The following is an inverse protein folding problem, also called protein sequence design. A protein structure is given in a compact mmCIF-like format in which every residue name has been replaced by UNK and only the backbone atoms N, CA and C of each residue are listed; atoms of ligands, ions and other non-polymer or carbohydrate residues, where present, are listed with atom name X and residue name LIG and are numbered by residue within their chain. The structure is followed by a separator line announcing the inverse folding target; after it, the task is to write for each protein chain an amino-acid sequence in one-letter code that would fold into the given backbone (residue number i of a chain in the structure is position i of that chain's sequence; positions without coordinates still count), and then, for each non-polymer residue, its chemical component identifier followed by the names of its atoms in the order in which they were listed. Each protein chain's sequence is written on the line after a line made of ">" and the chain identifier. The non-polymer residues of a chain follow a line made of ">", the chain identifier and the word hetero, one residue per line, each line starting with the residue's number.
data_IF_683104375675
#
_entry.id   IF_683104375675
#
_cell.length_a   1.000
_cell.length_b   1.000
_cell.length_c   1.000
_cell.angle_alpha   90.00
_cell.angle_beta   90.00
_cell.angle_gamma   90.00
#
_symmetry.space_group_name_H-M   'P 1'
#
loop_
_entity.id
_entity.type
_entity.pdbx_description
1 polymer ?
#
# COMPACT_ATOMS: atom_id res chain seq x y z
N UNK A 1 10.62 -16.12 -42.51
CA UNK A 1 9.63 -16.19 -41.67
C UNK A 1 9.24 -15.01 -41.18
N UNK A 2 8.15 -15.22 -41.07
CA UNK A 2 6.85 -13.92 -40.42
C UNK A 2 6.88 -13.95 -39.07
N UNK A 3 7.32 -12.89 -38.01
CA UNK A 3 7.32 -12.25 -37.14
C UNK A 3 5.84 -11.53 -36.89
N UNK A 4 4.72 -11.49 -36.70
CA UNK A 4 4.36 -10.66 -36.54
C UNK A 4 4.15 -10.17 -35.00
N UNK A 5 4.35 -9.25 -34.48
CA UNK A 5 3.69 -8.26 -33.53
C UNK A 5 2.18 -7.28 -33.43
N UNK A 6 1.30 -7.48 -32.16
CA UNK A 6 0.08 -6.99 -32.34
C UNK A 6 0.12 -6.00 -30.72
N UNK A 7 0.02 -5.12 -30.58
CA UNK A 7 -0.47 -4.62 -29.55
C UNK A 7 -1.96 -4.74 -29.77
N UNK A 8 -2.76 -4.85 -28.17
CA UNK A 8 -4.21 -5.12 -28.48
C UNK A 8 -4.61 -4.54 -27.27
N UNK A 9 -5.16 -3.19 -27.42
CA UNK A 9 -5.70 -1.89 -26.20
C UNK A 9 -6.72 -1.80 -26.12
N UNK A 10 -7.58 -1.55 -25.21
CA UNK A 10 -8.81 -0.76 -25.53
C UNK A 10 -9.87 -1.23 -26.89
N UNK A 11 -9.70 -2.44 -27.25
CA UNK A 11 -10.18 -2.92 -28.62
C UNK A 11 -9.58 -2.71 -29.76
N UNK A 12 -8.58 -1.69 -29.54
CA UNK A 12 -7.52 -1.44 -31.08
C UNK A 12 -6.89 -2.81 -31.18
N UNK A 13 -6.31 -2.84 -32.44
CA UNK A 13 -5.33 -3.39 -32.55
C UNK A 13 -4.38 -2.96 -33.52
N UNK A 14 -3.30 -2.67 -33.17
CA UNK A 14 -2.16 -1.82 -33.72
C UNK A 14 -0.49 -2.67 -34.39
N UNK A 15 -0.41 -2.78 -35.73
CA UNK A 15 0.59 -3.52 -35.74
C UNK A 15 1.86 -3.17 -35.13
N UNK A 16 2.81 -3.82 -34.49
CA UNK A 16 4.05 -3.33 -34.45
C UNK A 16 5.29 -3.94 -34.89
N UNK A 17 5.85 -3.16 -35.42
CA UNK A 17 7.62 -2.77 -36.53
C UNK A 17 8.46 -2.73 -35.26
N UNK A 18 8.51 -2.50 -34.46
CA UNK A 18 9.70 -2.69 -33.21
C UNK A 18 9.32 -3.22 -31.56
N UNK A 19 9.41 -4.08 -31.20
CA UNK A 19 9.28 -4.53 -29.48
C UNK A 19 10.64 -4.30 -29.40
N UNK A 20 10.64 -3.71 -27.92
CA UNK A 20 11.85 -4.30 -26.73
C UNK A 20 11.32 -4.06 -25.38
N UNK A 21 11.95 -4.73 -24.46
CA UNK A 21 11.61 -5.36 -23.37
C UNK A 21 12.91 -5.03 -21.97
N UNK A 22 13.34 -3.81 -21.85
CA UNK A 22 14.45 -4.09 -20.52
C UNK A 22 13.55 -4.46 -19.16
N UNK A 23 14.72 -4.63 -18.64
CA UNK A 23 14.59 -4.80 -16.99
C UNK A 23 16.14 -5.05 -17.12
N UNK A 24 16.50 -4.99 -15.31
CA UNK A 24 17.86 -5.18 -14.57
C UNK A 24 17.86 -6.12 -13.35
N UNK A 25 18.77 -6.98 -13.08
CA UNK A 25 18.88 -7.54 -11.64
C UNK A 25 18.90 -6.81 -10.69
N UNK A 26 18.80 -7.38 -9.91
CA UNK A 26 18.51 -6.38 -8.53
C UNK A 26 19.56 -6.03 -7.91
N UNK A 27 20.75 -6.41 -8.22
CA UNK A 27 22.27 -6.14 -8.03
C UNK A 27 22.93 -5.48 -8.99
N UNK A 28 22.20 -4.75 -9.42
CA UNK A 28 23.06 -4.52 -10.86
C UNK A 28 24.32 -3.57 -11.06
N UNK A 29 24.12 -2.97 -10.30
CA UNK A 29 25.61 -2.12 -9.40
C UNK A 29 26.91 -2.71 -8.72
N UNK A 30 26.62 -4.22 -8.51
CA UNK A 30 27.36 -5.09 -8.02
C UNK A 30 28.43 -5.02 -8.89
N UNK A 31 29.74 -4.56 -8.17
CA UNK A 31 31.26 -5.13 -9.08
C UNK A 31 31.11 -6.59 -9.41
N UNK A 32 30.69 -7.64 -8.43
CA UNK A 32 31.05 -8.62 -8.55
C UNK A 32 29.46 -9.27 -9.09
N UNK A 33 28.79 -8.68 -10.18
CA UNK A 33 27.25 -9.04 -10.70
C UNK A 33 27.89 -10.43 -11.30
N UNK A 34 28.94 -10.49 -12.03
CA UNK A 34 29.22 -11.40 -13.20
C UNK A 34 29.77 -13.30 -12.25
N UNK A 35 30.44 -12.35 -11.13
CA UNK A 35 30.83 -13.79 -10.06
C UNK A 35 29.19 -14.54 -9.26
N UNK A 36 28.09 -13.12 -9.10
CA UNK A 36 26.53 -13.27 -8.41
C UNK A 36 26.01 -14.65 -9.50
N UNK A 37 25.95 -14.19 -10.81
CA UNK A 37 25.50 -14.54 -12.19
C UNK A 37 25.56 -15.91 -12.09
N UNK A 38 27.49 -16.10 -12.34
CA UNK A 38 28.19 -16.92 -12.29
C UNK A 38 27.75 -18.47 -11.43
N UNK A 39 27.69 -18.07 -10.01
CA UNK A 39 27.54 -18.94 -8.76
C UNK A 39 25.88 -19.39 -8.89
N UNK A 40 24.81 -18.59 -9.32
CA UNK A 40 23.36 -18.62 -9.65
C UNK A 40 23.45 -19.94 -10.39
N UNK A 41 23.97 -19.60 -11.54
CA UNK A 41 24.19 -20.82 -12.77
C UNK A 41 24.88 -22.05 -12.06
N UNK A 42 26.00 -22.24 -11.15
CA UNK A 42 26.07 -23.62 -10.99
C UNK A 42 25.10 -24.07 -9.71
N UNK A 43 24.64 -23.22 -9.24
CA UNK A 43 24.48 -24.03 -7.75
C UNK A 43 23.22 -24.40 -8.60
N UNK A 44 21.77 -23.57 -9.59
CA UNK A 44 20.60 -24.13 -10.51
C UNK A 44 21.19 -25.38 -11.12
N UNK A 45 21.92 -25.61 -11.89
CA UNK A 45 22.88 -27.06 -12.22
C UNK A 45 22.87 -27.99 -11.79
N UNK A 46 23.79 -27.74 -9.97
CA UNK A 46 24.25 -28.60 -9.38
C UNK A 46 22.53 -29.34 -8.45
N UNK A 47 21.64 -28.38 -8.33
CA UNK A 47 20.53 -28.62 -7.54
C UNK A 47 19.29 -29.23 -8.72
N UNK A 48 19.74 -29.13 -9.82
CA UNK A 48 18.56 -29.32 -11.10
C UNK A 48 17.20 -28.08 -11.15
N UNK A 49 17.36 -26.84 -10.46
CA UNK A 49 16.51 -26.05 -10.31
C UNK A 49 17.07 -25.12 -11.27
N UNK A 50 15.91 -24.60 -11.91
CA UNK A 50 15.83 -23.55 -12.71
C UNK A 50 15.23 -21.82 -12.62
N UNK A 51 15.39 -21.62 -10.99
CA UNK A 51 15.44 -20.69 -10.15
C UNK A 51 15.60 -19.22 -11.17
N UNK A 52 14.95 -18.37 -11.41
CA UNK A 52 16.04 -16.98 -12.52
C UNK A 52 16.35 -16.01 -11.34
N UNK A 53 17.25 -15.11 -11.24
CA UNK A 53 17.29 -14.00 -10.79
C UNK A 53 16.79 -12.98 -10.76
N UNK A 54 16.39 -12.03 -9.50
CA UNK A 54 14.88 -11.33 -8.80
C UNK A 54 15.87 -10.37 -10.36
N UNK A 55 14.94 -9.62 -10.65
CA UNK A 55 15.06 -8.20 -11.87
C UNK A 55 13.93 -7.63 -11.53
N UNK A 56 14.80 -6.54 -11.71
CA UNK A 56 13.71 -4.92 -11.03
C UNK A 56 13.97 -4.16 -12.29
N UNK A 57 12.99 -3.34 -12.40
CA UNK A 57 12.94 -2.29 -13.41
C UNK A 57 11.97 -2.84 -14.54
N UNK A 58 11.29 -2.23 -15.69
CA UNK A 58 10.20 -2.73 -16.75
C UNK A 58 9.75 -1.61 -17.41
N UNK A 59 10.67 -1.56 -18.61
CA UNK A 59 9.96 -0.47 -19.64
C UNK A 59 9.91 -1.93 -20.90
N UNK A 60 8.82 -1.28 -21.37
CA UNK A 60 8.03 -1.84 -22.78
C UNK A 60 8.30 -0.80 -23.96
N UNK A 61 9.35 -0.87 -25.02
CA UNK A 61 9.28 -0.15 -26.08
C UNK A 61 8.24 -0.20 -27.36
N UNK A 62 7.44 0.34 -27.89
CA UNK A 62 6.96 -0.35 -29.23
C UNK A 62 7.20 0.64 -30.14
N UNK A 63 7.45 0.43 -31.64
CA UNK A 63 7.37 1.32 -32.69
C UNK A 63 5.87 0.85 -33.79
N UNK A 64 5.43 1.66 -34.00
CA UNK A 64 4.37 1.44 -35.21
C UNK A 64 4.38 2.67 -36.38
N UNK A 65 3.52 2.15 -37.02
CA UNK A 65 2.95 3.47 -38.39
C UNK A 65 1.48 3.91 -37.81
N UNK A 66 2.05 5.54 -37.76
CA UNK A 66 0.47 6.19 -37.72
C UNK A 66 -0.41 6.28 -38.20
N UNK A 67 -1.77 6.03 -38.11
CA UNK A 67 -2.89 6.43 -39.28
C UNK A 67 -3.63 7.55 -38.68
N UNK A 68 -3.56 8.40 -37.85
CA UNK A 68 -4.05 9.86 -37.42
C UNK A 68 -5.31 9.24 -36.61
N UNK A 69 -5.27 8.12 -35.85
CA UNK A 69 -6.21 7.58 -35.32
C UNK A 69 -5.46 8.00 -33.81
N UNK A 70 -4.99 7.65 -33.00
CA UNK A 70 -3.93 7.77 -32.09
C UNK A 70 -3.77 8.62 -30.99
N UNK A 71 -4.81 9.37 -30.98
CA UNK A 71 -5.64 10.01 -29.90
C UNK A 71 -5.53 9.65 -28.39
N UNK A 72 -6.08 8.59 -28.30
CA UNK A 72 -5.64 7.66 -27.19
C UNK A 72 -4.30 7.60 -26.63
N UNK A 73 -3.12 7.35 -27.26
CA UNK A 73 -2.30 7.28 -26.75
C UNK A 73 -1.41 8.68 -26.26
N UNK A 74 -1.73 9.65 -26.53
CA UNK A 74 -1.60 11.22 -26.37
C UNK A 74 -2.58 11.49 -25.18
N UNK A 75 -3.78 10.94 -24.43
CA UNK A 75 -4.55 10.88 -23.75
C UNK A 75 -4.01 10.53 -22.80
N UNK A 76 -3.74 8.99 -22.75
CA UNK A 76 -3.05 7.99 -21.94
C UNK A 76 -1.68 8.60 -21.24
N UNK A 77 -0.83 9.46 -22.25
CA UNK A 77 0.70 9.93 -21.34
C UNK A 77 0.47 11.52 -20.90
N UNK A 78 -1.13 12.01 -21.21
CA UNK A 78 -1.35 13.38 -20.22
C UNK A 78 -2.13 13.24 -19.23
N UNK A 79 -3.10 12.42 -19.14
CA UNK A 79 -3.85 12.33 -18.01
C UNK A 79 -3.14 11.42 -17.23
N UNK A 80 -2.25 10.90 -17.23
CA UNK A 80 -1.24 10.02 -16.23
C UNK A 80 -2.05 8.99 -15.65
N UNK A 81 -3.55 8.11 -16.78
CA UNK A 81 -4.38 7.13 -16.72
C UNK A 81 -3.43 5.76 -16.83
N UNK A 82 -4.01 4.59 -15.97
CA UNK A 82 -3.53 3.41 -16.38
C UNK A 82 -4.65 2.34 -17.31
N UNK A 83 -3.59 1.65 -17.80
CA UNK A 83 -4.56 1.23 -19.02
C UNK A 83 -3.66 -0.22 -18.91
N UNK A 84 -4.45 -1.35 -19.46
CA UNK A 84 -4.37 -2.56 -19.46
C UNK A 84 -3.90 -3.13 -21.29
N UNK A 85 -3.66 -3.84 -21.48
CA UNK A 85 -3.31 -4.64 -22.78
C UNK A 85 -2.66 -5.71 -23.00
N UNK A 86 -2.45 -6.34 -24.01
CA UNK A 86 -1.52 -7.63 -24.56
C UNK A 86 -0.82 -7.04 -25.98
N UNK A 87 0.16 -8.02 -25.95
CA UNK A 87 1.51 -8.09 -27.01
C UNK A 87 1.36 -8.90 -27.35
N UNK A 88 1.01 -9.51 -28.73
CA UNK A 88 0.71 -11.04 -29.36
C UNK A 88 1.49 -11.23 -30.57
N UNK A 89 2.64 -11.88 -30.11
CA UNK A 89 3.86 -13.00 -30.91
C UNK A 89 2.96 -13.84 -31.69
N UNK A 90 2.98 -13.60 -33.25
CA UNK A 90 2.35 -14.82 -33.64
C UNK A 90 3.52 -14.97 -35.00
N UNK A 91 3.68 -16.23 -35.07
CA UNK A 91 4.36 -17.11 -35.65
C UNK A 91 3.80 -17.45 -37.41
N UNK A 92 4.45 -17.17 -38.75
CA UNK A 92 3.42 -17.99 -39.47
C UNK A 92 2.20 -17.41 -39.90
N UNK A 93 1.68 -16.33 -39.30
CA UNK A 93 0.57 -15.78 -39.34
C UNK A 93 -0.67 -16.67 -38.97
N UNK A 94 -0.54 -17.81 -38.31
CA UNK A 94 -1.32 -18.54 -37.83
C UNK A 94 -1.05 -19.31 -36.35
N UNK A 95 -0.30 -19.11 -35.98
CA UNK A 95 -0.04 -19.94 -34.45
C UNK A 95 0.50 -18.81 -33.72
N UNK A 96 -0.14 -18.30 -32.70
CA UNK A 96 0.18 -17.45 -31.50
C UNK A 96 1.52 -18.20 -30.86
N UNK A 97 2.65 -17.63 -30.90
CA UNK A 97 3.85 -17.88 -30.28
C UNK A 97 4.16 -18.08 -28.95
N UNK A 98 3.41 -16.51 -28.21
CA UNK A 98 3.86 -15.96 -27.23
C UNK A 98 2.41 -14.76 -27.30
N UNK A 99 2.26 -14.36 -25.42
CA UNK A 99 1.42 -13.26 -25.29
C UNK A 99 1.88 -12.83 -23.88
N UNK A 100 2.81 -11.53 -24.17
CA UNK A 100 2.77 -10.59 -23.42
C UNK A 100 2.14 -9.85 -22.75
N UNK A 101 1.11 -10.50 -21.90
CA UNK A 101 0.00 -9.32 -21.44
C UNK A 101 0.64 -8.35 -20.06
N UNK A 102 0.14 -7.08 -20.16
CA UNK A 102 0.43 -6.02 -19.27
C UNK A 102 -1.06 -5.33 -18.41
N UNK A 103 -1.30 -5.33 -17.25
CA UNK A 103 -1.60 -4.40 -16.20
C UNK A 103 -1.00 -3.24 -15.95
N UNK A 104 -1.84 -2.01 -15.31
CA UNK A 104 -1.56 -0.90 -14.51
C UNK A 104 -0.40 -0.28 -15.34
N UNK A 105 0.02 -0.53 -16.71
CA UNK A 105 0.45 0.08 -17.60
C UNK A 105 0.28 1.92 -17.47
N UNK A 106 1.51 2.70 -16.99
CA UNK A 106 1.76 4.11 -17.57
C UNK A 106 1.81 4.29 -18.71
N UNK A 107 1.87 5.33 -19.81
CA UNK A 107 2.67 5.85 -21.13
C UNK A 107 3.00 7.15 -20.17
N UNK A 108 4.64 6.27 -20.62
CA UNK A 108 5.59 7.24 -19.96
C UNK A 108 6.30 8.11 -20.70
N UNK A 109 6.24 7.96 -22.04
CA UNK A 109 6.82 9.20 -23.26
C UNK A 109 6.55 8.48 -24.41
N UNK A 110 6.29 9.58 -25.18
CA UNK A 110 5.72 9.07 -27.04
C UNK A 110 6.85 9.82 -27.93
N UNK A 111 7.63 9.39 -28.52
CA UNK A 111 8.21 10.17 -29.83
C UNK A 111 7.72 9.81 -31.21
N UNK A 112 8.07 10.97 -31.85
CA UNK A 112 7.24 10.76 -33.35
C UNK A 112 8.31 11.31 -34.00
N UNK A 113 8.46 10.63 -35.69
CA UNK A 113 9.23 10.35 -35.93
C UNK A 113 8.71 10.79 -37.44
N UNK A 114 8.69 11.50 -38.26
CA UNK A 114 8.18 11.99 -39.79
C UNK A 114 9.35 11.30 -40.92
N UNK A 115 8.61 10.32 -41.16
CA UNK A 115 9.65 9.34 -42.51
C UNK A 115 9.85 10.80 -43.80
N UNK A 116 10.93 10.08 -44.29
CA UNK A 116 11.48 11.01 -45.40
C UNK A 116 11.16 9.98 -46.64
N UNK A 117 10.10 10.75 -47.62
CA UNK A 117 9.51 9.70 -48.59
C UNK A 117 8.01 9.47 -48.56
N UNK A 118 7.66 7.88 -49.14
CA UNK A 118 6.03 8.10 -49.04
C UNK A 118 6.38 6.83 -48.42
N UNK A 119 6.99 6.83 -47.15
CA UNK A 119 7.00 6.21 -45.93
C UNK A 119 5.74 7.02 -44.82
N UNK A 120 5.13 6.13 -44.09
CA UNK A 120 4.34 6.87 -43.18
C UNK A 120 5.23 6.82 -41.87
N UNK A 121 4.33 8.40 -41.20
CA UNK A 121 4.97 8.66 -40.25
C UNK A 121 5.09 7.47 -39.17
N UNK A 122 5.81 7.41 -37.94
CA UNK A 122 5.82 6.56 -36.81
C UNK A 122 5.99 7.03 -35.64
N UNK A 123 5.39 6.31 -34.56
CA UNK A 123 5.00 6.56 -33.45
C UNK A 123 5.63 5.61 -32.17
N UNK A 124 6.71 6.19 -31.49
CA UNK A 124 7.06 5.28 -30.55
C UNK A 124 6.52 5.17 -28.90
N UNK A 125 6.19 4.71 -28.23
CA UNK A 125 5.85 4.07 -27.06
C UNK A 125 6.76 3.48 -26.11
N UNK A 126 6.69 4.43 -25.00
CA UNK A 126 7.35 3.93 -24.10
C UNK A 126 6.52 3.29 -22.79
N UNK A 127 6.23 2.50 -22.57
CA UNK A 127 5.21 1.91 -21.55
C UNK A 127 5.99 0.97 -20.26
N UNK A 128 5.41 1.74 -18.86
CA UNK A 128 5.34 1.11 -18.11
C UNK A 128 4.62 0.47 -16.99
N UNK A 129 4.72 -0.96 -17.26
CA UNK A 129 3.51 -2.02 -16.73
C UNK A 129 3.88 -2.15 -15.42
N UNK A 130 2.51 -2.13 -14.46
CA UNK A 130 2.96 -2.35 -13.13
C UNK A 130 2.83 -4.47 -12.86
N UNK A 131 2.03 -4.53 -13.98
CA UNK A 131 2.09 -6.23 -13.92
C UNK A 131 2.08 -6.55 -15.22
N UNK A 132 3.10 -8.11 -15.55
CA UNK A 132 3.74 -7.95 -16.41
C UNK A 132 3.59 -9.73 -16.40
N UNK A 133 2.85 -10.84 -17.42
CA UNK A 133 2.64 -11.69 -17.39
C UNK A 133 2.95 -12.44 -19.38
N UNK A 134 3.80 -13.27 -18.56
CA UNK A 134 4.04 -14.04 -19.82
C UNK A 134 3.73 -15.32 -20.27
N UNK A 135 3.43 -16.29 -21.39
CA UNK A 135 2.87 -17.60 -21.41
C UNK A 135 4.30 -18.10 -20.63
N UNK A 136 3.40 -19.60 -19.85
CA UNK A 136 4.49 -20.45 -18.73
C UNK A 136 5.77 -19.58 -18.20
N UNK A 137 5.65 -17.98 -17.61
CA UNK A 137 6.22 -17.07 -16.94
C UNK A 137 5.29 -16.91 -15.44
N UNK A 138 5.56 -17.11 -14.67
CA UNK A 138 4.71 -16.70 -13.17
C UNK A 138 4.85 -15.12 -13.76
N UNK A 139 3.29 -14.72 -12.96
CA UNK A 139 3.12 -13.43 -13.40
C UNK A 139 4.49 -12.15 -12.72
N UNK A 140 4.95 -11.39 -13.10
CA UNK A 140 5.17 -10.41 -12.46
C UNK A 140 4.71 -8.79 -12.26
N UNK A 141 5.07 -8.42 -11.15
CA UNK A 141 4.24 -7.41 -10.26
C UNK A 141 5.46 -6.13 -9.69
N UNK A 142 5.39 -5.42 -10.27
CA UNK A 142 6.15 -4.03 -10.11
C UNK A 142 5.76 -3.50 -9.02
N UNK A 143 6.40 -2.79 -7.55
CA UNK A 143 6.04 -2.55 -6.23
C UNK A 143 4.83 -1.44 -6.24
N UNK A 144 4.14 -1.21 -7.51
CA UNK A 144 3.39 0.17 -7.07
C UNK A 144 1.74 -0.02 -7.87
N UNK A 145 1.37 -1.49 -8.46
CA UNK A 145 0.44 -1.26 -9.11
C UNK A 145 -1.03 -1.67 -8.71
N UNK A 146 -2.07 -1.24 -9.81
CA UNK A 146 -3.62 -1.07 -8.86
C UNK A 146 -4.58 -2.32 -9.49
N UNK A 147 -4.09 -3.25 -10.44
CA UNK A 147 -4.67 -4.18 -11.14
C UNK A 147 -4.04 -5.72 -10.15
N UNK A 148 -5.35 -7.05 -10.65
CA UNK A 148 -4.82 -8.24 -10.53
C UNK A 148 -5.14 -8.94 -11.60
N UNK A 149 -4.29 -9.50 -12.18
CA UNK A 149 -4.61 -10.63 -13.25
C UNK A 149 -4.96 -11.85 -13.90
N UNK A 150 -5.52 -12.13 -12.44
CA UNK A 150 -6.30 -13.56 -12.28
C UNK A 150 -7.68 -13.29 -12.21
N UNK A 151 -8.45 -11.91 -13.09
CA UNK A 151 -9.44 -12.07 -13.52
C UNK A 151 -9.35 -11.95 -15.16
N UNK A 152 -9.36 -13.18 -15.75
CA UNK A 152 -9.98 -13.10 -16.66
C UNK A 152 -11.63 -13.20 -17.27
N UNK A 153 -12.55 -12.11 -17.60
CA UNK A 153 -13.69 -12.24 -17.73
C UNK A 153 -13.55 -12.68 -19.23
N UNK A 154 -14.41 -13.37 -19.22
CA UNK A 154 -15.37 -13.93 -20.83
C UNK A 154 -15.78 -12.81 -21.24
N UNK A 155 -15.78 -12.42 -22.67
CA UNK A 155 -16.41 -11.77 -23.39
C UNK A 155 -17.91 -12.04 -22.87
N UNK A 156 -18.49 -11.12 -22.32
CA UNK A 156 -20.16 -10.46 -22.01
C UNK A 156 -20.55 -9.78 -21.24
N UNK A 157 -20.22 -8.11 -21.31
CA UNK A 157 -21.54 -6.73 -20.78
C UNK A 157 -21.12 -5.77 -21.63
N UNK A 158 -21.00 -5.52 -22.79
CA UNK A 158 -21.08 -4.22 -23.63
C UNK A 158 -22.11 -4.16 -23.49
N UNK A 159 -23.04 -2.85 -23.30
CA UNK A 159 -24.34 -2.46 -23.53
C UNK A 159 -25.13 -2.72 -22.63
N UNK A 160 -24.92 -1.13 -21.63
CA UNK A 160 -25.37 -0.19 -21.13
C UNK A 160 -25.36 0.79 -20.33
N UNK A 161 -24.62 1.98 -19.97
CA UNK A 161 -25.49 3.16 -20.23
C UNK A 161 -24.31 4.32 -20.31
N UNK A 162 -24.35 4.98 -21.53
CA UNK A 162 -24.19 6.36 -21.77
C UNK A 162 -25.61 7.25 -21.24
N UNK A 163 -25.29 8.37 -20.87
CA UNK A 163 -26.85 8.89 -20.55
C UNK A 163 -26.93 9.58 -18.65
N UNK A 164 -26.07 9.82 -18.01
CA UNK A 164 -26.24 11.29 -17.24
C UNK A 164 -25.18 12.26 -16.53
N UNK A 165 -24.84 13.37 -17.31
CA UNK A 165 -24.30 14.73 -16.17
C UNK A 165 -25.59 15.17 -15.19
N UNK A 166 -24.66 15.42 -13.80
CA UNK A 166 -24.69 16.40 -13.14
C UNK A 166 -25.71 15.82 -12.09
N UNK A 167 -25.35 16.68 -10.75
CA UNK A 167 -25.51 17.00 -9.35
C UNK A 167 -25.15 16.15 -8.85
N UNK A 168 -23.88 15.99 -7.67
CA UNK A 168 -24.23 16.21 -6.58
C UNK A 168 -24.62 15.28 -5.39
N UNK A 169 -23.79 14.88 -4.43
CA UNK A 169 -23.86 14.05 -3.14
C UNK A 169 -24.81 13.01 -3.32
N UNK A 170 -23.52 11.89 -2.81
CA UNK A 170 -23.65 10.58 -2.02
C UNK A 170 -24.46 9.19 -2.13
N UNK A 171 -23.68 8.18 -2.94
CA UNK A 171 -23.87 6.65 -1.49
C UNK A 171 -23.23 5.74 -2.64
N UNK A 172 -22.43 5.23 -1.57
CA UNK A 172 -22.10 3.55 -1.59
C UNK A 172 -21.98 2.51 -2.58
N UNK A 173 -21.40 1.82 -2.60
CA UNK A 173 -21.56 0.20 -2.91
C UNK A 173 -20.63 0.21 -4.40
N UNK A 174 -19.40 -0.85 -4.33
CA UNK A 174 -19.03 -2.36 -3.81
C UNK A 174 -17.96 -2.48 -3.92
N UNK A 175 -17.36 -2.67 -2.91
CA UNK A 175 -16.74 -3.87 -2.37
C UNK A 175 -16.91 -5.22 -2.60
N UNK A 176 -16.15 -5.86 -3.51
CA UNK A 176 -15.48 -7.49 -3.75
C UNK A 176 -14.39 -7.89 -4.20
N UNK A 177 -12.58 -7.97 -3.76
CA UNK A 177 -12.64 -9.65 -3.38
C UNK A 177 -11.91 -9.56 -4.48
N UNK A 178 -10.55 -9.62 -4.46
CA UNK A 178 -9.22 -10.28 -3.93
C UNK A 178 -7.44 -9.63 -3.71
N UNK A 179 -7.72 -9.38 -1.97
CA UNK A 179 -6.79 -9.28 -1.74
C UNK A 179 -6.06 -10.93 -1.27
N UNK A 180 -4.28 -11.06 -1.85
CA UNK A 180 -4.01 -12.11 -1.48
C UNK A 180 -2.63 -11.95 -1.78
N UNK A 181 -1.79 -11.19 -0.91
CA UNK A 181 -0.98 -11.19 -0.07
C UNK A 181 -1.41 -12.24 1.29
N UNK A 182 -1.31 -13.49 0.90
CA UNK A 182 -1.56 -14.05 2.00
C UNK A 182 -1.12 -14.26 3.56
N UNK A 183 -1.64 -13.22 4.26
CA UNK A 183 -0.59 -13.29 5.70
C UNK A 183 -0.20 -14.38 5.90
N UNK A 184 0.84 -14.57 6.10
CA UNK A 184 1.40 -16.14 6.75
C UNK A 184 0.70 -16.66 7.59
N UNK A 185 0.82 -17.62 7.69
CA UNK A 185 0.07 -18.25 9.18
C UNK A 185 1.20 -17.51 10.45
N UNK A 186 2.21 -17.85 10.44
CA UNK A 186 2.65 -17.13 11.38
C UNK A 186 2.87 -15.52 11.41
N UNK A 187 2.52 -15.18 10.57
CA UNK A 187 1.88 -13.34 11.03
C UNK A 187 0.80 -13.52 11.37
N UNK A 188 -0.36 -14.59 10.80
CA UNK A 188 -1.63 -14.61 11.86
C UNK A 188 -2.01 -14.59 13.13
N UNK A 189 -1.28 -15.90 13.44
CA UNK A 189 -0.96 -16.70 14.58
C UNK A 189 -0.38 -15.74 16.00
N UNK A 190 0.50 -14.84 15.09
CA UNK A 190 1.07 -13.66 16.27
C UNK A 190 -0.05 -12.43 16.45
N UNK A 191 -0.53 -12.34 15.51
CA UNK A 191 -2.20 -11.30 16.03
C UNK A 191 -3.00 -12.03 16.46
N UNK A 192 -3.27 -13.64 16.08
CA UNK A 192 -4.51 -14.01 17.00
C UNK A 192 -3.85 -13.83 18.52
N UNK A 193 -2.77 -14.41 18.95
CA UNK A 193 -2.44 -14.17 20.02
C UNK A 193 -2.32 -12.91 20.67
N UNK A 194 -1.81 -11.73 20.31
CA UNK A 194 -2.19 -10.27 20.26
C UNK A 194 -3.17 -9.96 20.94
N UNK A 195 -4.39 -10.15 20.27
CA UNK A 195 -6.05 -10.19 20.20
C UNK A 195 -6.74 -11.10 21.66
N UNK A 196 -5.75 -12.42 21.02
CA UNK A 196 -6.10 -13.45 22.53
C UNK A 196 -5.93 -12.40 24.07
N UNK A 197 -4.51 -12.13 24.09
CA UNK A 197 -4.16 -11.77 25.48
C UNK A 197 -4.57 -10.03 25.89
N UNK A 198 -4.98 -9.60 24.36
CA UNK A 198 -5.62 -8.18 25.18
C UNK A 198 -7.16 -8.22 25.25
N UNK A 199 -8.14 -9.18 24.56
CA UNK A 199 -9.27 -9.19 25.07
C UNK A 199 -9.50 -10.25 26.62
N UNK A 200 -8.52 -10.51 26.95
CA UNK A 200 -8.57 -11.71 28.20
C UNK A 200 -8.46 -9.68 29.15
N UNK A 201 -7.22 -8.76 28.94
CA UNK A 201 -7.14 -8.14 29.58
C UNK A 201 -7.94 -7.52 29.91
N UNK A 202 -9.07 -6.80 28.62
CA UNK A 202 -10.18 -5.80 28.37
C UNK A 202 -11.44 -6.64 29.71
N UNK A 203 -11.94 -7.79 29.53
CA UNK A 203 -12.65 -8.75 29.89
C UNK A 203 -12.88 -8.43 31.28
N UNK A 204 -11.18 -8.35 32.42
CA UNK A 204 -11.32 -7.83 33.43
C UNK A 204 -11.68 -6.77 33.74
N UNK A 205 -10.66 -5.48 33.16
CA UNK A 205 -10.69 -4.31 33.48
C UNK A 205 -11.67 -3.72 32.75
N UNK A 206 -12.46 -3.87 32.11
CA UNK A 206 -13.95 -3.22 31.39
C UNK A 206 -14.92 -2.98 32.12
N UNK A 207 -14.97 -4.14 33.30
CA UNK A 207 -15.91 -4.24 34.46
C UNK A 207 -15.53 -3.43 35.77
N UNK A 208 -14.31 -3.40 35.89
CA UNK A 208 -13.60 -2.99 36.51
C UNK A 208 -13.49 -1.29 36.56
N UNK A 209 -13.69 -1.19 35.56
CA UNK A 209 -13.63 0.28 34.74
C UNK A 209 -15.02 0.72 34.96
N UNK A 210 -16.28 0.03 34.59
CA UNK A 210 -17.38 0.40 34.79
C UNK A 210 -18.09 0.72 35.90
N UNK A 211 -17.51 0.09 36.77
CA UNK A 211 -18.07 0.21 38.90
C UNK A 211 -16.93 1.25 38.85
N UNK A 212 -16.42 1.96 39.02
CA UNK A 212 -15.36 2.99 39.07
C UNK A 212 -16.73 4.59 38.28
N UNK A 213 -16.96 4.15 37.28
CA UNK A 213 -17.32 5.03 36.99
C UNK A 213 -18.81 5.11 37.23
N UNK A 214 -19.46 4.34 37.90
CA UNK A 214 -21.04 4.30 38.54
C UNK A 214 -20.63 4.84 40.56
N UNK A 215 -18.98 4.82 40.59
CA UNK A 215 -18.98 4.99 41.68
C UNK A 215 -19.73 6.56 42.87
N UNK A 216 -19.95 7.75 41.86
CA UNK A 216 -20.42 8.68 42.12
C UNK A 216 -19.38 9.71 42.57
N UNK A 217 -17.99 10.02 41.94
CA UNK A 217 -17.17 10.55 42.37
C UNK A 217 -16.03 10.40 43.32
N UNK A 218 -16.41 8.92 44.40
CA UNK A 218 -15.29 8.60 45.59
C UNK A 218 -14.25 8.09 44.92
N UNK A 219 -14.69 7.26 43.78
CA UNK A 219 -13.60 6.18 43.28
C UNK A 219 -13.43 6.46 41.78
N UNK A 220 -14.04 7.83 41.25
CA UNK A 220 -13.69 7.49 39.77
C UNK A 220 -12.42 7.08 39.05
N UNK A 221 -12.56 6.64 37.89
CA UNK A 221 -11.09 6.60 37.25
C UNK A 221 -10.09 7.84 37.09
N UNK A 222 -9.38 7.77 37.97
CA UNK A 222 -7.92 8.26 37.34
C UNK A 222 -7.59 8.73 35.65
N UNK A 223 -7.18 9.54 35.66
CA UNK A 223 -6.16 10.17 33.98
C UNK A 223 -5.44 9.25 33.74
N UNK A 224 -4.57 8.46 34.50
CA UNK A 224 -4.01 7.34 34.33
C UNK A 224 -4.81 6.07 33.88
N UNK A 225 -5.58 5.63 34.71
CA UNK A 225 -6.83 4.47 34.22
C UNK A 225 -8.04 4.94 33.25
N UNK A 226 -7.83 6.24 32.87
CA UNK A 226 -8.82 6.59 31.58
C UNK A 226 -8.11 6.22 30.51
N UNK A 227 -6.92 6.79 30.61
CA UNK A 227 -5.16 6.51 29.63
C UNK A 227 -5.25 5.17 29.15
N UNK A 228 -4.74 4.72 30.00
CA UNK A 228 -4.48 2.92 30.06
C UNK A 228 -5.97 2.39 29.74
N UNK A 229 -6.99 2.38 30.02
CA UNK A 229 -7.88 2.08 29.79
C UNK A 229 -8.29 2.30 27.78
N UNK A 230 -8.28 3.72 27.51
CA UNK A 230 -8.03 3.78 26.26
C UNK A 230 -6.85 3.53 25.45
N UNK A 231 -5.79 2.92 25.86
CA UNK A 231 -4.96 2.25 24.81
C UNK A 231 -5.13 1.02 24.54
N UNK A 232 -5.34 0.22 25.96
CA UNK A 232 -6.13 -1.32 25.81
C UNK A 232 -7.53 -1.01 24.36
N UNK A 233 -8.73 -0.57 24.69
CA UNK A 233 -9.77 -0.63 23.84
C UNK A 233 -9.19 0.15 22.31
N UNK A 234 -8.51 0.86 22.70
CA UNK A 234 -7.58 1.35 20.99
C UNK A 234 -7.23 0.18 20.27
N UNK A 235 -6.14 -0.11 21.20
CA UNK A 235 -5.26 -1.63 20.73
C UNK A 235 -6.06 -3.01 20.27
N UNK A 236 -7.76 -3.38 20.72
CA UNK A 236 -8.04 -4.20 20.69
C UNK A 236 -9.48 -3.54 18.92
N UNK A 237 -9.39 -2.24 19.29
CA UNK A 237 -10.21 -2.23 18.07
C UNK A 237 -9.22 -2.43 16.75
N UNK A 238 -8.25 -1.68 16.59
CA UNK A 238 -7.32 -1.59 15.61
C UNK A 238 -6.92 -3.49 15.23
N UNK A 239 -6.60 -4.13 16.01
CA UNK A 239 -6.00 -5.58 15.88
C UNK A 239 -7.40 -6.41 15.34
N UNK A 240 -8.43 -5.87 15.63
CA UNK A 240 -9.72 -6.87 15.35
C UNK A 240 -10.63 -6.17 14.72
N UNK A 241 -11.06 -4.63 13.82
CA UNK A 241 -11.66 -4.06 13.43
C UNK A 241 -12.02 -4.86 11.88
N UNK A 242 -13.49 -5.39 11.33
CA UNK A 242 -13.54 -5.87 10.59
C UNK A 242 -13.85 -4.78 9.38
N UNK A 243 -14.22 -3.43 9.55
CA UNK A 243 -14.18 -2.31 8.83
C UNK A 243 -12.37 -1.91 8.06
N UNK A 244 -11.92 -2.18 8.93
CA UNK A 244 -10.47 -2.27 8.64
C UNK A 244 -9.82 -3.31 7.60
N UNK A 245 -9.59 -4.41 8.09
CA UNK A 245 -9.52 -5.41 7.63
C UNK A 245 -10.05 -5.73 6.12
N UNK A 246 -11.16 -5.54 5.98
CA UNK A 246 -12.40 -5.45 4.77
C UNK A 246 -11.44 -4.65 3.75
N UNK A 247 -10.94 -3.22 4.57
CA UNK A 247 -10.53 -1.93 3.98
C UNK A 247 -11.66 -0.94 3.32
N UNK A 248 -11.33 -0.05 3.04
CA UNK A 248 -12.11 1.19 2.30
C UNK A 248 -11.34 1.88 1.67
N UNK A 249 -11.61 2.18 0.47
CA UNK A 249 -11.12 2.79 -0.63
C UNK A 249 -9.80 2.01 -1.50
N UNK A 250 -9.92 1.17 -1.57
CA UNK A 250 -8.61 0.43 -1.99
C UNK A 250 -7.30 -0.03 -0.61
N UNK A 251 -7.67 0.28 0.65
CA UNK A 251 -6.47 0.11 1.79
C UNK A 251 -7.44 -0.88 2.30
N UNK A 252 -6.53 -1.56 3.19
CA UNK A 252 -6.71 -2.68 4.21
C UNK A 252 -5.70 -2.71 5.29
N UNK A 253 -6.73 -2.43 6.35
CA UNK A 253 -5.69 -2.68 7.90
C UNK A 253 -5.84 -3.93 8.25
N UNK A 254 -4.24 -4.94 8.15
CA UNK A 254 -4.44 -6.23 9.11
C UNK A 254 -3.02 -5.54 9.70
N UNK A 255 -3.31 -5.44 10.88
CA UNK A 255 -2.46 -4.51 11.83
C UNK A 255 -1.38 -5.40 13.07
N UNK A 256 -0.56 -5.52 12.77
CA UNK A 256 0.19 -6.45 13.66
C UNK A 256 0.66 -5.18 14.95
N UNK A 257 1.09 -5.27 15.56
CA UNK A 257 1.31 -4.65 16.84
C UNK A 257 2.70 -4.50 17.16
N UNK A 258 3.68 -3.41 17.22
CA UNK A 258 4.89 -3.66 17.07
C UNK A 258 5.66 -2.46 18.20
N UNK A 259 6.89 -2.58 18.84
CA UNK A 259 7.24 -2.00 19.65
C UNK A 259 7.14 -2.11 20.99
N UNK A 260 6.42 -0.87 21.85
CA UNK A 260 6.26 -1.72 23.27
C UNK A 260 4.95 -2.21 23.60
N UNK A 261 4.66 -3.02 24.18
CA UNK A 261 3.29 -3.30 24.77
C UNK A 261 1.78 -2.65 25.04
N UNK A 262 0.65 -3.25 24.84
CA UNK A 262 -0.21 -2.14 25.27
C UNK A 262 -0.31 -2.49 27.32
N UNK A 263 -0.99 -1.24 27.45
CA UNK A 263 -0.85 -1.66 29.10
C UNK A 263 -1.65 -3.14 29.19
N UNK A 264 -1.72 -3.64 30.41
CA UNK A 264 -2.09 -5.13 31.18
C UNK A 264 -3.21 -4.73 32.28
N UNK A 265 -3.04 -3.67 32.62
CA UNK A 265 -3.84 -2.57 34.20
C UNK A 265 -4.39 -1.69 33.84
N UNK A 266 -5.61 -1.13 33.74
CA UNK A 266 -5.60 0.15 34.67
C UNK A 266 -4.61 1.12 35.26
N UNK A 267 -4.32 0.10 36.30
CA UNK A 267 -2.61 0.81 36.92
C UNK A 267 -1.77 0.78 36.17
N UNK A 268 -1.30 -0.02 35.44
CA UNK A 268 -0.38 -0.15 35.04
C UNK A 268 0.36 1.73 34.47
N UNK A 269 2.00 1.43 34.83
CA UNK A 269 3.33 2.46 34.97
C UNK A 269 2.72 3.34 33.35
N UNK A 270 2.11 4.41 33.36
CA UNK A 270 1.92 5.78 32.42
C UNK A 270 3.33 5.26 31.61
N UNK A 271 3.44 4.97 30.11
CA UNK A 271 4.26 4.58 29.32
C UNK A 271 4.38 6.34 28.38
N UNK A 272 5.37 7.33 28.55
CA UNK A 272 5.63 8.03 27.61
C UNK A 272 6.12 8.27 26.62
N UNK A 273 5.01 8.36 25.26
CA UNK A 273 5.74 8.17 24.22
C UNK A 273 4.27 8.28 23.20
N UNK A 274 4.59 7.51 21.93
CA UNK A 274 3.68 6.74 21.09
C UNK A 274 2.84 5.79 21.91
N UNK A 275 1.17 5.72 21.76
CA UNK A 275 0.19 4.77 22.20
C UNK A 275 0.16 3.54 21.65
N UNK A 276 0.30 3.35 20.25
CA UNK A 276 0.16 2.46 19.23
C UNK A 276 1.67 2.64 18.09
N UNK A 277 2.18 1.68 17.86
CA UNK A 277 2.79 0.95 16.68
C UNK A 277 2.12 -0.10 16.18
N UNK A 278 1.70 0.02 14.37
CA UNK A 278 1.26 -1.36 13.89
C UNK A 278 1.96 -0.93 12.82
N UNK A 279 2.83 -2.36 12.47
CA UNK A 279 2.95 -2.85 11.33
C UNK A 279 1.37 -3.13 10.27
N UNK A 280 1.23 -2.64 8.81
CA UNK A 280 0.29 -3.63 8.53
C UNK A 280 0.29 -4.50 7.40
N UNK A 281 -0.12 -5.63 7.42
CA UNK A 281 0.90 -6.83 6.74
C UNK A 281 -0.25 -6.92 5.68
N UNK A 282 -1.23 -5.65 5.48
CA UNK A 282 -1.90 -5.34 3.87
C UNK A 282 -1.24 -4.22 3.93
N UNK A 283 -0.10 -3.19 3.53
CA UNK A 283 -0.08 -2.30 2.93
C UNK A 283 -0.50 -1.66 1.62
N UNK A 284 -0.77 -0.83 1.39
CA UNK A 284 -0.30 0.40 1.88
C UNK A 284 -1.90 0.79 2.85
N UNK A 285 -1.07 2.09 3.99
CA UNK A 285 0.07 2.19 4.43
C UNK A 285 0.86 0.94 4.87
N UNK A 286 2.46 1.52 4.92
CA UNK A 286 3.27 0.29 5.65
C UNK A 286 3.21 0.63 7.29
N UNK A 287 2.85 1.31 7.65
CA UNK A 287 2.88 1.07 9.59
C UNK A 287 1.73 2.22 9.56
N UNK A 288 1.00 2.09 10.57
CA UNK A 288 -0.19 2.50 11.35
C UNK A 288 0.34 3.00 12.92
N UNK A 289 0.49 4.44 13.18
CA UNK A 289 1.19 5.20 14.13
C UNK A 289 -0.28 5.82 15.06
N UNK A 290 -0.87 5.49 16.34
CA UNK A 290 -1.57 5.76 16.73
C UNK A 290 -1.77 5.82 18.61
N UNK A 291 -2.66 7.49 18.57
CA UNK A 291 -2.30 8.18 19.51
C UNK A 291 -3.67 8.28 20.65
N UNK A 292 -3.66 7.54 21.32
CA UNK A 292 -5.36 7.82 22.00
C UNK A 292 -5.33 8.27 22.94
N UNK A 293 -7.04 9.07 23.00
CA UNK A 293 -7.49 9.97 23.86
C UNK A 293 -8.91 9.67 24.18
N UNK A 294 -8.80 9.76 25.55
CA UNK A 294 -10.22 9.78 26.26
C UNK A 294 -10.63 10.44 26.62
N UNK A 295 -12.14 10.63 26.08
CA UNK A 295 -13.22 11.82 26.23
C UNK A 295 -12.74 13.51 25.31
N UNK A 296 -12.22 14.29 25.94
CA UNK A 296 -12.02 15.14 25.50
C UNK A 296 -10.67 15.43 25.72
N UNK A 297 -9.90 15.24 26.26
CA UNK A 297 -8.13 15.31 25.85
C UNK A 297 -7.67 15.41 24.66
N UNK A 298 -7.11 16.23 24.43
CA UNK A 298 -6.65 16.48 23.27
C UNK A 298 -5.31 16.17 22.70
N UNK A 299 -4.41 16.29 21.80
CA UNK A 299 -3.04 16.18 22.04
C UNK A 299 -2.27 17.58 21.88
N UNK A 300 -1.25 17.24 22.86
CA UNK A 300 -0.47 18.92 23.34
C UNK A 300 0.55 18.86 22.58
N UNK A 301 1.31 20.22 23.11
CA UNK A 301 1.92 20.58 22.06
C UNK A 301 3.44 20.27 23.03
N UNK A 302 4.61 20.27 22.46
CA UNK A 302 5.50 19.72 23.05
C UNK A 302 6.93 20.25 22.42
N UNK A 303 8.07 20.15 22.77
CA UNK A 303 9.03 20.64 22.44
C UNK A 303 9.86 19.99 21.11
N UNK A 304 9.34 19.44 20.69
CA UNK A 304 9.61 18.34 19.56
C UNK A 304 8.25 19.22 18.65
N UNK A 305 7.36 19.90 18.64
CA UNK A 305 6.47 20.53 17.64
C UNK A 305 5.23 19.81 18.32
N UNK A 306 4.08 19.31 17.36
CA UNK A 306 2.97 19.03 18.08
C UNK A 306 3.20 17.58 18.53
N UNK A 307 2.34 17.01 18.94
CA UNK A 307 2.02 15.65 19.48
C UNK A 307 1.39 14.96 18.26
N UNK A 308 2.09 14.06 17.40
CA UNK A 308 1.74 13.06 16.45
C UNK A 308 1.99 13.67 15.05
N UNK A 309 3.21 14.97 15.83
CA UNK A 309 3.81 15.44 14.27
C UNK A 309 4.90 14.40 14.31
N UNK A 310 5.70 14.75 12.72
CA UNK A 310 6.62 13.88 11.97
C UNK A 310 8.07 13.81 12.77
N UNK A 311 8.21 15.35 13.46
CA UNK A 311 9.32 15.76 14.13
C UNK A 311 9.47 15.09 15.61
N UNK A 312 8.26 14.91 16.24
CA UNK A 312 7.80 14.50 17.23
C UNK A 312 7.92 12.92 17.25
N UNK A 313 7.15 12.25 16.48
CA UNK A 313 7.21 10.76 15.95
C UNK A 313 8.71 10.48 15.72
N UNK A 314 9.44 10.69 14.75
CA UNK A 314 10.92 10.61 14.44
C UNK A 314 11.82 10.08 16.14
N UNK A 315 11.58 11.32 17.07
CA UNK A 315 11.78 12.06 18.46
C UNK A 315 11.98 10.40 18.92
N UNK A 316 10.21 10.20 18.99
CA UNK A 316 10.13 8.66 19.91
C UNK A 316 9.87 7.71 19.21
N UNK A 317 10.32 7.46 18.14
CA UNK A 317 10.98 6.11 17.27
C UNK A 317 12.69 5.72 17.44
N UNK A 318 13.38 7.19 17.59
CA UNK A 318 14.61 7.03 18.46
C UNK A 318 15.10 6.66 19.80
N UNK A 319 13.75 7.13 20.35
CA UNK A 319 14.05 6.78 22.05
C UNK A 319 13.84 5.33 22.31
N UNK A 320 12.71 4.45 21.46
CA UNK A 320 12.25 3.62 21.88
C UNK A 320 13.33 2.67 21.13
N UNK A 321 14.28 2.69 19.71
CA UNK A 321 15.53 2.33 19.54
C UNK A 321 16.25 2.45 20.57
N UNK A 322 16.65 3.73 20.87
CA UNK A 322 17.97 3.74 22.25
C UNK A 322 17.82 2.89 23.78
N UNK A 323 16.14 2.29 23.67
CA UNK A 323 15.62 1.74 24.53
C UNK A 323 15.98 0.01 24.07
N UNK A 324 16.54 -0.13 23.32
CA UNK A 324 16.29 -1.97 22.75
C UNK A 324 14.86 -2.05 22.72
N UNK A 325 13.83 -1.38 22.53
CA UNK A 325 12.57 -2.06 22.31
C UNK A 325 12.34 -2.40 20.81
N UNK A 326 12.74 -1.80 19.68
CA UNK A 326 12.87 -1.48 18.21
C UNK A 326 14.23 -1.80 18.15
N UNK A 327 14.31 -2.49 17.12
CA UNK A 327 15.97 -2.95 16.49
C UNK A 327 16.29 -1.39 15.25
N UNK A 328 17.64 -0.67 15.12
CA UNK A 328 17.96 -0.09 14.28
C UNK A 328 17.39 -0.44 12.93
N UNK A 329 17.06 -1.00 12.50
CA UNK A 329 16.72 -1.77 11.07
C UNK A 329 15.34 -0.79 11.23
N UNK A 330 14.31 -1.79 12.14
CA UNK A 330 13.16 -1.18 12.27
C UNK A 330 12.89 0.18 12.23
N UNK A 331 13.49 0.82 13.51
CA UNK A 331 13.73 2.30 13.46
C UNK A 331 13.81 3.23 11.80
N UNK A 332 14.98 2.50 11.21
CA UNK A 332 15.05 3.40 9.87
C UNK A 332 14.26 2.49 9.29
N UNK A 333 13.11 1.83 8.91
CA UNK A 333 12.09 1.25 8.22
C UNK A 333 10.95 2.14 8.58
N UNK A 334 10.60 2.41 9.98
CA UNK A 334 9.56 3.52 10.26
C UNK A 334 9.72 5.38 9.80
N UNK A 335 11.15 5.70 9.99
CA UNK A 335 11.66 6.71 9.63
C UNK A 335 11.42 7.07 8.17
N UNK A 336 11.35 5.96 7.38
CA UNK A 336 11.34 6.20 5.75
C UNK A 336 10.46 6.05 5.29
N UNK A 337 9.40 5.56 5.99
CA UNK A 337 8.04 5.09 5.86
C UNK A 337 7.36 6.64 5.82
N UNK A 338 7.69 7.47 7.64
CA UNK A 338 7.39 8.66 7.28
C UNK A 338 7.91 9.58 6.38
N UNK A 339 9.00 9.82 5.87
CA UNK A 339 9.08 10.45 4.74
C UNK A 339 8.81 10.35 3.75
N UNK A 340 8.44 8.70 3.19
CA UNK A 340 7.78 8.51 1.76
C UNK A 340 6.41 8.70 2.09
N UNK A 341 5.56 9.06 2.66
CA UNK A 341 4.22 9.45 3.32
C UNK A 341 3.28 8.18 3.31
N UNK A 342 4.32 6.80 4.00
CA UNK A 342 3.59 5.49 3.69
C UNK A 342 3.04 5.13 5.42
N UNK A 343 2.84 6.29 6.30
CA UNK A 343 2.22 6.11 7.45
C UNK A 343 1.45 6.69 7.23
N UNK A 344 0.01 6.23 8.05
CA UNK A 344 -0.92 6.34 8.77
C UNK A 344 -0.88 7.43 10.15
N UNK A 345 -0.61 8.80 10.63
CA UNK A 345 -0.96 8.76 11.36
C UNK A 345 -2.46 9.16 12.40
N UNK A 346 -2.87 8.21 13.13
CA UNK A 346 -4.50 8.60 13.70
C UNK A 346 -4.04 8.75 15.46
N UNK A 347 -5.47 9.27 15.19
CA UNK A 347 -6.31 9.86 16.73
C UNK A 347 -7.17 8.60 16.84
N UNK A 348 -7.08 7.64 18.31
CA UNK A 348 -7.97 7.31 18.65
C UNK A 348 -8.96 7.35 19.29
N UNK A 349 -10.18 8.11 19.76
CA UNK A 349 -11.06 8.76 20.56
C UNK A 349 -11.53 7.69 21.28
N UNK A 350 -11.96 7.24 22.54
CA UNK A 350 -12.43 6.78 23.24
C UNK A 350 -13.45 7.59 24.25
N UNK A 351 -14.49 6.70 23.88
CA UNK A 351 -15.47 7.74 24.85
C UNK A 351 -15.92 6.53 26.03
N UNK A 352 -16.60 7.27 26.86
CA UNK A 352 -16.80 6.69 28.51
C UNK A 352 -18.19 5.45 28.14
N UNK A 353 -18.85 5.78 27.38
CA UNK A 353 -19.78 4.55 26.56
C UNK A 353 -18.61 3.25 26.13
N UNK A 354 -17.64 3.98 25.97
CA UNK A 354 -16.96 2.44 25.17
C UNK A 354 -17.06 2.73 23.96
N UNK A 355 -17.48 3.16 22.80
CA UNK A 355 -17.28 3.46 21.77
C UNK A 355 -15.57 4.15 21.46
N UNK A 356 -15.11 3.26 20.47
CA UNK A 356 -13.93 4.45 19.58
C UNK A 356 -14.38 4.42 18.48
N UNK A 357 -13.83 6.23 18.26
CA UNK A 357 -13.99 6.69 16.86
C UNK A 357 -12.36 7.35 16.98
N UNK A 358 -11.95 6.64 15.30
CA UNK A 358 -10.63 7.02 15.22
C UNK A 358 -10.67 7.80 14.04
N UNK A 359 -9.34 8.77 13.63
CA UNK A 359 -9.62 9.99 12.62
C UNK A 359 -7.90 9.50 12.37
N UNK A 360 -7.64 9.76 10.91
CA UNK A 360 -6.14 9.98 10.12
C UNK A 360 -6.12 11.50 10.57
N UNK A 361 -4.95 12.20 11.01
CA UNK A 361 -4.46 13.51 10.86
C UNK A 361 -3.31 13.13 9.83
N UNK A 362 -3.46 14.54 9.59
CA UNK A 362 -2.01 15.57 8.83
C UNK A 362 -2.52 16.86 9.18
N UNK A 363 -0.61 17.14 9.24
CA UNK A 363 -0.56 18.94 9.11
C UNK A 363 -0.97 19.41 8.01
N UNK A 364 -1.44 20.66 7.78
CA UNK A 364 -2.17 20.95 6.51
C UNK A 364 -0.30 21.75 5.73
N UNK A 365 0.10 21.65 4.51
CA UNK A 365 1.35 22.41 4.00
C UNK A 365 2.46 21.41 4.51
N UNK A 366 2.77 22.35 4.98
CA UNK A 366 5.00 21.48 5.26
C UNK A 366 5.06 22.03 6.87
N UNK A 367 5.36 20.32 7.60
CA UNK A 367 5.02 20.31 8.66
C UNK A 367 6.63 20.55 9.18
N UNK A 368 6.28 21.39 10.36
CA UNK A 368 7.51 21.92 10.85
C UNK A 368 7.73 21.84 12.58
N UNK A 369 8.59 21.80 13.34
CA UNK A 369 8.71 21.81 14.53
C UNK A 369 7.74 23.08 15.20
N UNK A 370 7.73 24.03 14.48
CA UNK A 370 6.86 25.59 15.12
C UNK A 370 5.42 24.68 14.47
N UNK A 371 5.31 24.07 13.80
CA UNK A 371 3.24 23.87 14.23
C UNK A 371 2.78 23.47 15.14
N UNK A 372 1.63 23.51 14.98
CA UNK A 372 0.69 23.85 16.54
C UNK A 372 -0.35 22.80 16.23
N UNK A 373 -0.68 22.22 17.70
CA UNK A 373 -2.08 20.87 17.27
C UNK A 373 -3.13 21.28 16.44
N UNK A 374 -3.41 22.80 16.59
CA UNK A 374 -4.48 23.22 15.64
C UNK A 374 -4.10 23.31 13.83
N UNK A 375 -3.00 22.90 13.70
CA UNK A 375 -2.67 23.12 12.19
C UNK A 375 -3.18 21.57 11.57
N UNK A 376 -3.20 20.70 12.26
CA UNK A 376 -4.11 19.12 11.96
C UNK A 376 -4.91 19.32 11.33
N UNK A 377 -5.32 18.65 10.00
CA UNK A 377 -6.96 18.53 9.54
C UNK A 377 -6.81 16.33 9.92
N UNK A 378 -8.47 16.69 10.04
CA UNK A 378 -8.42 15.54 10.56
C UNK A 378 -9.59 14.58 9.14
N UNK A 379 -9.34 13.76 8.83
CA UNK A 379 -9.90 12.90 7.75
C UNK A 379 -10.60 11.78 8.47
N UNK A 380 -11.97 11.22 8.18
CA UNK A 380 -12.56 9.90 8.56
C UNK A 380 -11.52 8.91 8.66
N UNK A 381 -11.08 7.85 8.85
CA UNK A 381 -10.37 6.52 8.88
C UNK A 381 -11.33 5.61 9.15
N UNK A 382 -10.90 4.19 8.32
CA UNK A 382 -12.30 3.27 8.14
C UNK A 382 -13.00 2.75 9.13
#
# INVERSE_FOLDING_TARGET
>A
MIYETILKIRGMEVPILYYNYRCHIQHYDDPNLRKIIQLHIQVCEEIGNRECLPVEGDLITLAFECKGEEQFFYDWLNEGAMHNGEIHFIYNEVEIADIFRFWDCFCVKIEEYMSVGNSPMMMVLYLSPGIIKRNNLEVREKVWKESDPTVQSSAENFVKNEIEKNEVFQENTNFTANSSLKISDAELAVVNAQVKQMKQILEKEEERFKSLLQSGNKDEPSNKQKGNYGEMKSCLNLLTSESLKKGVNGRRYNLKRIGDDAPNSLDSKIRKGIDGIYENLTPLPIFVIDETKYETSMLSQTQKGPQMGIIWIKDKILRLEKKGIISIELSRKIRRALDNEEVDRIVSRIFENGKVVTKKIRVQGNESIKSKTSDFISEIWP
#
